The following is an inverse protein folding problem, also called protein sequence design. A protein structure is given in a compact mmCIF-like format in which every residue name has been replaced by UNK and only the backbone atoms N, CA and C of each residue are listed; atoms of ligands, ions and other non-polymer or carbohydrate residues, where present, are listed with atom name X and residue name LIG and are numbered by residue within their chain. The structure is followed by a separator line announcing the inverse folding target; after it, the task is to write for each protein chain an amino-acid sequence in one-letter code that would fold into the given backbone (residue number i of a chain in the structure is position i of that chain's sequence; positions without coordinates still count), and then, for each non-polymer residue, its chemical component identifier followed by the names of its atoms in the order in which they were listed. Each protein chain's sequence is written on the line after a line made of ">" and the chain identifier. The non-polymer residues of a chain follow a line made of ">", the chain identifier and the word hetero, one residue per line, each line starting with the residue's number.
data_IF_808444943248
#
_entry.id   IF_808444943248
#
_cell.length_a   1.000
_cell.length_b   1.000
_cell.length_c   1.000
_cell.angle_alpha   90.00
_cell.angle_beta   90.00
_cell.angle_gamma   90.00
#
_symmetry.space_group_name_H-M   'P 1'
#
loop_
_entity.id
_entity.type
_entity.pdbx_description
1 polymer ?
#
# COMPACT_ATOMS: atom_id res chain seq x y z
N UNK A 1 -59.60 -0.02 -4.41
CA UNK A 1 -58.21 -0.67 -4.96
C UNK A 1 -57.18 -0.12 -5.41
N UNK A 2 -56.07 -0.11 -4.76
CA UNK A 2 -54.63 0.94 -5.25
C UNK A 2 -54.31 -0.22 -5.73
N UNK A 3 -53.66 -0.12 -6.79
CA UNK A 3 -52.57 -0.83 -7.67
C UNK A 3 -51.54 -0.54 -7.50
N UNK A 4 -50.63 -1.39 -6.68
CA UNK A 4 -48.97 -1.16 -6.57
C UNK A 4 -48.30 -0.90 -8.00
N UNK A 5 -47.45 -0.06 -7.83
CA UNK A 5 -46.92 0.91 -8.92
C UNK A 5 -45.54 -0.13 -8.05
N UNK A 6 -44.87 -1.20 -9.00
CA UNK A 6 -43.87 -1.29 -9.68
C UNK A 6 -42.65 -0.59 -10.19
N UNK A 7 -42.27 -0.03 -9.40
CA UNK A 7 -40.84 0.64 -9.99
C UNK A 7 -40.43 -0.48 -10.73
N UNK A 8 -39.41 0.26 -11.64
CA UNK A 8 -39.11 -0.44 -12.46
C UNK A 8 -36.96 -0.34 -11.76
N UNK A 9 -36.60 -1.91 -11.69
CA UNK A 9 -35.38 -2.26 -11.17
C UNK A 9 -34.53 -1.29 -11.65
N UNK A 10 -33.56 -0.51 -11.08
CA UNK A 10 -32.69 0.33 -11.76
C UNK A 10 -31.66 0.04 -12.12
N UNK A 11 -31.14 0.11 -13.74
CA UNK A 11 -30.29 -0.32 -14.12
C UNK A 11 -29.02 -0.32 -13.92
N UNK A 12 -27.88 -1.41 -13.78
CA UNK A 12 -26.82 -1.55 -13.20
C UNK A 12 -26.07 -0.29 -13.13
N UNK A 13 -25.90 0.27 -14.18
CA UNK A 13 -24.70 1.50 -14.52
C UNK A 13 -25.38 2.61 -13.85
N UNK A 14 -26.33 2.70 -13.33
CA UNK A 14 -27.16 4.16 -12.84
C UNK A 14 -26.76 3.43 -11.20
N UNK A 15 -26.59 2.78 -10.96
CA UNK A 15 -26.32 2.26 -9.33
C UNK A 15 -24.83 2.29 -8.89
N UNK A 16 -23.81 2.17 -10.11
CA UNK A 16 -22.84 2.10 -10.17
C UNK A 16 -22.12 3.67 -10.21
N UNK A 17 -22.60 4.67 -11.13
CA UNK A 17 -22.65 6.21 -11.46
C UNK A 17 -23.36 6.51 -10.16
N UNK A 18 -24.27 6.00 -8.99
CA UNK A 18 -24.72 6.82 -7.96
C UNK A 18 -23.61 6.13 -6.69
N UNK A 19 -23.33 5.15 -6.78
CA UNK A 19 -22.36 4.74 -5.79
C UNK A 19 -21.18 5.35 -5.47
N UNK A 20 -20.61 5.75 -7.12
CA UNK A 20 -19.01 6.47 -7.31
C UNK A 20 -19.30 7.76 -6.95
N UNK A 21 -20.84 8.66 -7.07
CA UNK A 21 -20.89 10.12 -6.42
C UNK A 21 -21.01 10.09 -4.70
N UNK A 22 -22.18 8.99 -4.52
CA UNK A 22 -21.99 8.97 -3.07
C UNK A 22 -21.01 9.01 -2.37
N UNK A 23 -20.02 7.67 -2.77
CA UNK A 23 -18.90 7.31 -2.12
C UNK A 23 -17.61 8.82 -2.18
N UNK A 24 -17.48 9.47 -3.70
CA UNK A 24 -17.36 10.58 -3.48
C UNK A 24 -17.34 11.61 -2.61
N UNK A 25 -18.57 12.01 -2.52
CA UNK A 25 -18.99 12.84 -1.59
C UNK A 25 -18.86 12.73 -0.43
N UNK A 26 -18.49 11.53 0.54
CA UNK A 26 -18.52 10.51 1.78
C UNK A 26 -16.83 10.91 1.69
N UNK A 27 -16.20 10.64 0.88
CA UNK A 27 -14.65 10.78 0.87
C UNK A 27 -13.81 12.51 0.66
N UNK A 28 -14.90 13.53 0.15
CA UNK A 28 -14.92 14.85 0.17
C UNK A 28 -13.63 15.61 0.91
N UNK A 29 -14.20 14.96 2.55
CA UNK A 29 -13.55 15.60 3.41
C UNK A 29 -12.35 15.31 4.33
N UNK A 30 -12.64 13.75 4.34
CA UNK A 30 -11.83 12.27 4.21
C UNK A 30 -10.16 12.72 3.22
N UNK A 31 -10.39 13.21 2.11
CA UNK A 31 -9.35 12.90 0.88
C UNK A 31 -8.51 14.25 0.80
N UNK A 32 -9.26 15.65 1.58
CA UNK A 32 -8.67 16.98 1.39
C UNK A 32 -7.42 17.05 2.49
N UNK A 33 -7.85 16.50 3.58
CA UNK A 33 -6.74 15.76 4.66
C UNK A 33 -5.31 15.76 4.44
N UNK A 34 -5.58 14.16 3.55
CA UNK A 34 -4.52 13.48 3.32
C UNK A 34 -3.60 14.22 1.59
N UNK A 35 -4.96 14.61 0.57
CA UNK A 35 -3.95 15.14 -0.15
C UNK A 35 -3.52 16.32 -0.40
N UNK A 36 -3.96 17.09 0.57
CA UNK A 36 -3.08 18.52 1.17
C UNK A 36 -1.41 17.93 1.94
N UNK A 37 -1.90 16.94 2.69
CA UNK A 37 -0.56 16.67 3.22
C UNK A 37 0.22 15.86 2.67
N UNK A 38 -0.20 15.58 1.94
CA UNK A 38 0.76 14.81 0.02
C UNK A 38 1.18 15.68 -0.44
N UNK A 39 0.36 16.94 -0.88
CA UNK A 39 0.90 18.06 -1.06
C UNK A 39 2.11 18.65 -0.78
N UNK A 40 2.07 19.01 0.77
CA UNK A 40 3.07 19.57 1.52
C UNK A 40 4.11 18.65 2.05
N UNK A 41 4.41 17.50 2.05
CA UNK A 41 5.27 16.45 2.29
C UNK A 41 5.81 16.77 1.33
N UNK A 42 5.43 16.23 -0.03
CA UNK A 42 6.67 16.74 -1.65
C UNK A 42 7.18 18.03 -1.06
N UNK A 43 6.03 19.10 -1.25
CA UNK A 43 7.04 20.55 -0.97
C UNK A 43 8.05 20.66 0.29
N UNK A 44 7.74 19.77 1.12
CA UNK A 44 8.69 19.54 2.43
C UNK A 44 9.79 19.08 2.21
N UNK A 45 9.95 18.00 1.06
CA UNK A 45 11.12 17.20 0.91
C UNK A 45 11.71 18.11 -0.17
N UNK A 46 11.03 18.24 -1.34
CA UNK A 46 11.50 19.41 -2.32
C UNK A 46 12.48 20.60 -1.00
N UNK A 47 11.55 20.94 -0.41
CA UNK A 47 12.32 22.09 0.29
C UNK A 47 13.83 21.67 1.39
N UNK A 48 13.82 20.70 1.92
CA UNK A 48 14.88 19.98 2.34
C UNK A 48 16.11 19.69 1.74
N UNK A 49 15.79 18.76 0.57
CA UNK A 49 16.54 18.75 -0.52
C UNK A 49 17.59 19.73 -1.11
N UNK A 50 18.41 20.04 -0.92
CA UNK A 50 19.39 21.51 -1.25
C UNK A 50 18.91 21.95 -2.64
N UNK A 51 17.96 23.53 -2.82
CA UNK A 51 16.90 24.28 -3.60
C UNK A 51 17.79 24.07 -5.13
N UNK A 52 19.46 23.73 -5.49
CA UNK A 52 20.31 23.63 -6.36
C UNK A 52 19.74 22.55 -6.94
N UNK A 53 20.14 21.45 -6.46
CA UNK A 53 19.83 20.08 -7.09
C UNK A 53 18.38 19.38 -7.65
N UNK A 54 18.57 19.38 -8.83
CA UNK A 54 17.49 18.86 -9.26
C UNK A 54 16.84 17.41 -8.92
N UNK A 55 15.41 17.46 -8.86
CA UNK A 55 14.51 16.41 -8.39
C UNK A 55 14.26 15.28 -9.23
N UNK A 56 14.87 14.22 -9.34
CA UNK A 56 14.69 13.28 -9.90
C UNK A 56 13.52 12.20 -9.67
N UNK A 57 12.67 11.46 -10.90
CA UNK A 57 11.30 11.10 -10.98
C UNK A 57 11.87 9.75 -10.56
N UNK A 58 11.45 9.20 -9.06
CA UNK A 58 11.44 8.07 -8.60
C UNK A 58 9.67 7.57 -7.68
N UNK A 59 8.79 7.55 -8.61
CA UNK A 59 7.68 6.87 -8.34
C UNK A 59 7.81 5.82 -7.32
N UNK A 60 8.40 4.78 -7.62
CA UNK A 60 8.28 3.09 -7.35
C UNK A 60 8.93 3.80 -5.64
N UNK A 61 9.70 4.36 -5.47
CA UNK A 61 10.04 5.01 -3.87
C UNK A 61 9.03 5.50 -3.02
N UNK A 62 7.78 5.63 -3.63
CA UNK A 62 6.76 6.25 -3.06
C UNK A 62 5.86 5.29 -2.38
N UNK A 63 6.20 5.36 -1.12
CA UNK A 63 5.10 4.15 0.26
C UNK A 63 3.87 4.88 0.28
N UNK A 64 3.69 5.96 0.08
CA UNK A 64 2.68 6.85 0.33
C UNK A 64 1.24 6.47 -0.62
N UNK A 65 1.49 5.86 -1.81
CA UNK A 65 -0.10 5.30 -2.44
C UNK A 65 -0.46 3.99 -1.94
N UNK A 66 0.39 3.37 -1.18
CA UNK A 66 0.34 2.06 -0.85
C UNK A 66 -0.41 2.16 0.93
N UNK A 67 0.11 2.56 1.52
CA UNK A 67 -0.52 3.46 2.60
C UNK A 67 -1.53 4.08 2.37
N UNK A 68 -2.38 5.03 1.62
CA UNK A 68 -3.64 5.75 1.71
C UNK A 68 -4.30 3.82 0.83
N UNK A 69 -3.76 3.45 -0.23
CA UNK A 69 -4.71 1.70 -0.33
C UNK A 69 -4.99 1.26 1.22
N UNK A 70 -4.01 1.30 2.48
CA UNK A 70 -5.06 0.53 3.70
C UNK A 70 -5.55 1.60 4.38
N UNK A 71 -5.75 3.14 4.21
CA UNK A 71 -6.89 3.25 5.07
C UNK A 71 -7.93 3.92 4.47
N UNK A 72 -8.06 3.86 3.08
CA UNK A 72 -9.08 4.65 1.86
C UNK A 72 -10.42 3.75 2.31
N UNK A 73 -10.57 2.23 2.53
CA UNK A 73 -11.46 1.53 3.18
C UNK A 73 -12.02 1.73 4.09
N UNK A 74 -11.19 2.08 5.28
CA UNK A 74 -11.93 2.76 6.69
C UNK A 74 -12.92 3.66 6.18
N UNK A 75 -12.41 4.61 5.59
CA UNK A 75 -12.86 5.80 5.12
C UNK A 75 -14.22 5.75 4.32
N UNK A 76 -14.47 4.70 3.36
CA UNK A 76 -15.40 4.18 2.43
C UNK A 76 -16.58 3.88 2.83
N UNK A 77 -16.07 3.02 3.96
CA UNK A 77 -17.04 2.00 5.14
C UNK A 77 -17.32 2.90 6.34
N UNK A 78 -16.85 4.24 6.69
CA UNK A 78 -17.17 4.68 7.90
C UNK A 78 -18.74 5.46 7.65
N UNK A 79 -19.57 4.90 9.08
CA UNK A 79 -20.97 5.62 9.00
C UNK A 79 -21.96 4.44 8.65
N UNK A 80 -21.55 3.35 8.03
CA UNK A 80 -22.12 1.66 7.70
C UNK A 80 -21.96 1.01 9.08
N UNK A 81 -22.68 0.58 9.60
CA UNK A 81 -23.18 -0.54 10.63
C UNK A 81 -22.97 -1.83 9.71
N UNK A 82 -21.60 -2.70 9.55
CA UNK A 82 -21.47 -3.53 8.60
C UNK A 82 -22.14 -4.52 9.46
N UNK A 83 -22.24 -4.70 10.40
CA UNK A 83 -22.63 -6.25 11.55
C UNK A 83 -23.81 -5.74 12.98
N UNK A 84 -24.73 -4.35 11.88
CA UNK A 84 -25.87 -4.07 12.89
C UNK A 84 -26.99 -4.43 12.31
N UNK A 85 -27.95 -4.57 13.31
CA UNK A 85 -29.41 -5.14 12.97
C UNK A 85 -30.00 -4.07 11.68
N UNK A 86 -29.74 -3.25 11.37
CA UNK A 86 -30.01 -1.90 10.57
C UNK A 86 -30.54 -2.08 9.41
N UNK A 87 -31.70 -2.07 8.62
CA UNK A 87 -31.88 -1.56 7.39
C UNK A 87 -31.85 -2.03 5.96
N UNK A 88 -30.54 -2.01 6.21
CA UNK A 88 -30.06 -2.56 4.27
C UNK A 88 -30.43 -4.26 4.61
N UNK A 89 -29.82 -4.68 5.61
CA UNK A 89 -30.29 -6.02 5.40
C UNK A 89 -31.64 -6.56 5.31
N UNK A 90 -32.66 -6.03 5.05
CA UNK A 90 -34.00 -6.37 4.68
C UNK A 90 -34.15 -5.78 3.38
N UNK A 91 -33.19 -5.34 3.41
CA UNK A 91 -33.82 -5.01 1.67
C UNK A 91 -33.73 -6.00 0.31
N UNK A 92 -34.25 -6.22 -0.57
CA UNK A 92 -33.85 -7.43 -1.18
C UNK A 92 -32.71 -7.12 -2.70
N UNK A 93 -31.68 -6.65 -2.08
CA UNK A 93 -30.41 -6.48 -2.98
C UNK A 93 -29.46 -7.76 -2.82
N UNK A 94 -28.77 -7.99 -3.72
CA UNK A 94 -27.99 -8.83 -3.60
C UNK A 94 -26.75 -8.34 -3.34
N UNK A 95 -26.57 -8.59 -1.82
CA UNK A 95 -25.50 -7.84 -0.63
C UNK A 95 -24.20 -7.70 -1.54
N UNK A 96 -23.57 -9.08 -2.05
CA UNK A 96 -22.40 -9.42 -2.38
C UNK A 96 -22.14 -8.37 -3.92
N UNK A 97 -22.81 -7.93 -4.86
CA UNK A 97 -23.07 -7.28 -5.40
C UNK A 97 -22.80 -5.46 -5.20
N UNK A 98 -23.48 -5.55 -4.44
CA UNK A 98 -23.36 -4.03 -3.52
C UNK A 98 -22.32 -3.61 -2.98
N UNK A 99 -21.35 -4.53 -2.43
CA UNK A 99 -20.66 -4.53 -1.48
C UNK A 99 -19.15 -4.12 -2.46
N UNK A 100 -19.47 -5.02 -3.48
CA UNK A 100 -18.23 -5.43 -4.82
C UNK A 100 -18.63 -3.96 -5.04
N UNK A 101 -19.59 -3.00 -6.04
CA UNK A 101 -19.55 -2.24 -6.33
C UNK A 101 -19.15 -0.75 -5.57
N UNK A 102 -19.33 -1.14 -4.04
CA UNK A 102 -18.64 0.28 -2.91
C UNK A 102 -17.50 -0.14 -3.28
N UNK A 103 -17.02 -1.22 -2.96
CA UNK A 103 -15.03 -1.49 -3.06
C UNK A 103 -14.89 -0.65 -4.79
N UNK A 104 -15.52 -1.03 -5.87
CA UNK A 104 -15.13 -0.96 -6.81
C UNK A 104 -15.00 0.82 -7.29
N UNK A 105 -16.17 1.76 -6.32
CA UNK A 105 -15.92 3.09 -6.64
C UNK A 105 -14.98 3.47 -5.64
N UNK A 106 -14.75 2.94 -4.27
CA UNK A 106 -13.32 3.79 -3.46
C UNK A 106 -12.65 3.45 -4.23
N UNK A 107 -12.33 2.38 -5.26
CA UNK A 107 -11.00 1.58 -5.68
C UNK A 107 -10.65 2.88 -7.00
N UNK A 108 -11.78 2.77 -6.95
CA UNK A 108 -11.70 4.47 -8.87
C UNK A 108 -11.26 5.40 -8.28
N UNK A 109 -11.68 5.35 -7.15
CA UNK A 109 -11.29 7.44 -6.33
C UNK A 109 -10.01 6.83 -5.76
N UNK A 110 -9.45 6.01 -5.34
CA UNK A 110 -8.12 5.69 -4.77
C UNK A 110 -7.05 6.08 -6.44
N UNK A 111 -7.44 5.21 -7.28
CA UNK A 111 -6.74 5.59 -8.86
C UNK A 111 -6.83 6.92 -9.30
N UNK A 112 -7.51 7.19 -9.21
CA UNK A 112 -7.83 9.10 -9.72
C UNK A 112 -7.07 9.84 -8.86
N UNK A 113 -6.73 9.52 -7.84
CA UNK A 113 -5.79 10.15 -6.25
C UNK A 113 -4.33 10.04 -6.84
N UNK A 114 -3.87 8.48 -7.06
CA UNK A 114 -2.67 8.10 -7.70
C UNK A 114 -2.13 8.85 -8.53
N UNK A 115 -2.96 8.72 -9.91
CA UNK A 115 -2.86 9.43 -10.85
C UNK A 115 -2.20 10.87 -11.12
N UNK A 116 -3.23 11.21 -10.06
CA UNK A 116 -3.33 12.77 -9.79
C UNK A 116 -1.54 13.02 -9.13
N UNK A 117 -0.95 11.77 -7.94
CA UNK A 117 0.08 12.19 -7.31
C UNK A 117 1.44 12.05 -8.22
N UNK A 118 1.14 10.87 -9.41
CA UNK A 118 2.27 10.95 -10.20
C UNK A 118 2.38 12.19 -11.33
N UNK A 119 1.52 12.49 -11.57
CA UNK A 119 1.44 13.68 -12.42
C UNK A 119 2.08 14.92 -11.87
N UNK A 120 1.44 14.81 -10.17
CA UNK A 120 1.93 15.82 -9.76
C UNK A 120 3.61 15.62 -9.89
N UNK A 121 3.97 14.38 -9.00
CA UNK A 121 5.60 14.12 -8.94
C UNK A 121 6.26 14.64 -10.68
N UNK A 122 5.89 14.40 -11.48
CA UNK A 122 6.18 14.42 -12.96
C UNK A 122 6.40 15.74 -12.90
N UNK A 123 5.14 16.51 -12.74
CA UNK A 123 5.70 18.26 -13.29
C UNK A 123 6.43 18.59 -12.37
N UNK A 124 6.85 18.06 -10.97
CA UNK A 124 7.40 18.86 -9.88
C UNK A 124 8.97 18.55 -10.50
N UNK A 125 9.54 17.12 -10.97
CA UNK A 125 10.51 16.78 -11.85
C UNK A 125 10.87 18.08 -12.63
N UNK A 126 10.10 18.07 -14.05
CA UNK A 126 10.12 18.62 -15.12
C UNK A 126 10.90 20.39 -14.78
N UNK A 127 9.60 20.71 -13.84
CA UNK A 127 9.89 22.47 -12.94
C UNK A 127 11.57 22.30 -12.27
N UNK A 128 11.71 21.28 -11.61
CA UNK A 128 13.26 21.07 -11.14
C UNK A 128 14.53 21.13 -12.26
N UNK A 129 14.35 20.56 -13.62
CA UNK A 129 15.02 20.05 -14.19
C UNK A 129 15.69 18.74 -14.16
N UNK A 130 14.75 18.15 -13.28
CA UNK A 130 15.43 16.61 -12.87
C UNK A 130 14.90 15.42 -14.25
N UNK A 131 15.17 14.31 -13.76
CA UNK A 131 15.15 13.30 -15.07
C UNK A 131 13.84 12.59 -14.65
N UNK A 132 13.30 12.08 -15.89
CA UNK A 132 12.00 11.17 -16.05
C UNK A 132 12.53 9.95 -15.97
N UNK A 133 13.83 10.05 -16.30
CA UNK A 133 14.51 8.37 -16.11
C UNK A 133 16.47 8.38 -15.84
N UNK A 134 16.38 8.93 -14.43
CA UNK A 134 17.91 8.97 -13.81
C UNK A 134 18.65 8.23 -14.31
N UNK A 135 19.92 8.18 -14.79
CA UNK A 135 20.90 7.47 -14.77
C UNK A 135 21.27 7.31 -13.41
N UNK A 136 21.39 6.30 -12.35
CA UNK A 136 21.73 6.00 -11.61
C UNK A 136 22.81 5.44 -11.09
N UNK A 137 24.14 6.17 -10.35
CA UNK A 137 25.30 5.10 -9.81
C UNK A 137 25.13 4.43 -8.37
N UNK A 138 24.46 3.05 -8.66
CA UNK A 138 24.31 2.11 -7.39
C UNK A 138 25.36 1.51 -6.84
N UNK A 139 26.08 1.77 -5.89
CA UNK A 139 26.68 1.26 -5.31
C UNK A 139 26.44 -0.42 -4.47
N UNK A 140 26.74 -1.30 -5.37
CA UNK A 140 26.58 -2.72 -5.28
C UNK A 140 27.73 -3.35 -4.07
N UNK A 141 26.69 -4.15 -2.87
CA UNK A 141 27.40 -4.59 -1.61
C UNK A 141 27.78 -6.42 -2.31
N UNK A 142 29.36 -6.78 -2.06
CA UNK A 142 29.27 -7.93 -2.52
C UNK A 142 28.21 -9.18 -1.93
N UNK A 143 28.10 -10.52 -2.37
CA UNK A 143 27.01 -10.93 -1.63
C UNK A 143 27.92 -11.80 -0.33
N UNK A 144 28.72 -11.85 -0.20
CA UNK A 144 29.49 -12.18 1.78
C UNK A 144 28.38 -11.30 2.84
N UNK A 145 28.10 -12.13 3.54
CA UNK A 145 27.75 -11.68 4.62
C UNK A 145 28.17 -9.95 5.63
N UNK A 146 27.24 -9.20 5.55
CA UNK A 146 27.14 -7.74 5.89
C UNK A 146 27.22 -8.00 7.23
N UNK A 147 28.47 -7.68 7.92
CA UNK A 147 28.18 -7.51 9.54
C UNK A 147 27.22 -5.89 9.84
N UNK A 148 26.19 -6.40 10.34
CA UNK A 148 24.45 -5.42 10.85
C UNK A 148 25.41 -4.32 11.09
N UNK A 149 26.56 -3.88 11.56
CA UNK A 149 27.49 -2.76 11.96
C UNK A 149 29.04 -2.43 11.41
N UNK A 150 29.53 -3.23 10.06
CA UNK A 150 30.59 -2.86 9.58
C UNK A 150 30.83 -1.65 9.38
N UNK A 151 32.04 -1.09 9.37
CA UNK A 151 32.58 -0.33 8.15
C UNK A 151 32.73 -0.94 7.18
N UNK A 152 32.53 -0.69 5.55
CA UNK A 152 32.37 -0.80 5.02
C UNK A 152 34.09 -0.36 3.79
N UNK A 153 34.50 -0.96 3.48
CA UNK A 153 35.75 -0.86 2.64
C UNK A 153 35.33 -0.30 1.07
N UNK A 154 35.52 0.64 1.02
CA UNK A 154 35.15 1.30 -0.69
C UNK A 154 35.63 0.82 -1.40
N UNK A 155 36.66 0.13 -1.49
CA UNK A 155 37.19 -0.73 -2.83
C UNK A 155 36.67 -1.90 -2.83
N UNK A 156 35.94 -2.47 -1.98
CA UNK A 156 34.49 -3.30 -1.88
C UNK A 156 33.62 -3.35 -2.82
N UNK A 157 32.89 -1.94 -3.20
CA UNK A 157 31.97 -1.41 -3.77
C UNK A 157 32.02 -1.16 -4.93
N UNK A 158 30.87 -1.93 -5.65
CA UNK A 158 31.38 -1.82 -7.41
C UNK A 158 29.84 -1.12 -7.46
N UNK A 159 30.64 0.19 -8.63
CA UNK A 159 29.50 0.77 -9.36
C UNK A 159 28.57 0.11 -9.91
N UNK A 160 27.02 0.42 -10.07
CA UNK A 160 26.76 -0.10 -11.46
C UNK A 160 25.83 0.91 -11.75
N UNK A 161 25.93 1.16 -13.21
CA UNK A 161 25.17 2.63 -13.86
C UNK A 161 23.70 1.67 -14.34
N UNK A 162 22.36 2.35 -13.24
CA UNK A 162 21.34 1.63 -13.73
C UNK A 162 20.42 2.52 -14.00
N UNK A 163 19.06 2.29 -15.06
CA UNK A 163 18.50 2.94 -15.23
C UNK A 163 16.85 2.46 -14.81
N UNK A 164 15.93 2.67 -14.19
CA UNK A 164 14.78 2.68 -13.89
C UNK A 164 13.58 1.86 -15.28
N UNK A 165 13.67 0.67 -15.12
CA UNK A 165 12.73 0.35 -16.12
C UNK A 165 11.28 0.98 -16.10
N UNK A 166 10.52 1.87 -17.52
CA UNK A 166 9.41 2.41 -16.98
C UNK A 166 8.34 1.77 -16.74
N UNK A 167 8.16 0.41 -16.31
CA UNK A 167 7.46 -0.46 -15.80
C UNK A 167 7.57 -0.75 -14.62
N UNK A 168 8.24 0.01 -13.73
CA UNK A 168 8.42 0.77 -12.00
C UNK A 168 7.69 1.67 -11.85
N UNK A 169 7.09 3.04 -13.08
CA UNK A 169 6.31 3.88 -12.56
C UNK A 169 4.57 3.19 -11.97
N UNK A 170 4.24 2.04 -12.45
CA UNK A 170 3.10 1.14 -12.03
C UNK A 170 2.83 0.77 -10.88
N UNK A 171 4.41 0.73 -10.02
CA UNK A 171 4.62 0.59 -8.38
C UNK A 171 2.99 1.28 -7.84
N UNK A 172 3.38 2.29 -7.81
CA UNK A 172 2.13 2.81 -6.61
C UNK A 172 0.81 2.59 -6.97
N UNK A 173 0.75 2.42 -8.41
CA UNK A 173 -0.85 2.03 -8.70
C UNK A 173 -0.60 0.47 -8.15
N UNK A 174 -0.21 -0.73 -8.30
CA UNK A 174 -0.15 -1.69 -7.90
C UNK A 174 -0.04 -1.64 -6.52
N UNK A 175 0.51 -1.25 -6.07
CA UNK A 175 1.08 -1.16 -4.50
C UNK A 175 -0.50 -0.40 -3.61
N UNK A 176 -1.22 0.76 -4.50
CA UNK A 176 -2.41 1.25 -4.02
C UNK A 176 -3.65 0.31 -4.13
N UNK A 177 -3.18 -0.72 -5.24
CA UNK A 177 -4.44 -1.78 -5.30
C UNK A 177 -4.65 -2.51 -4.48
N UNK A 178 -2.95 -3.29 -4.32
CA UNK A 178 -3.23 -4.57 -3.70
C UNK A 178 -3.54 -4.52 -2.05
N UNK A 179 -3.41 -2.84 -1.46
CA UNK A 179 -3.39 -3.08 -0.46
C UNK A 179 -4.76 -2.53 0.25
N UNK A 180 -5.71 -1.74 -0.83
CA UNK A 180 -6.89 -1.52 -0.51
C UNK A 180 -8.17 -2.49 -0.79
N UNK A 181 -7.38 -3.89 -1.32
CA UNK A 181 -7.84 -4.81 -1.93
C UNK A 181 -8.41 -5.82 -0.46
N UNK A 182 -7.08 -5.79 0.04
CA UNK A 182 -6.92 -6.47 1.36
C UNK A 182 -7.32 -5.44 2.74
N UNK A 183 -7.14 -4.76 2.34
CA UNK A 183 -7.87 -3.78 3.96
C UNK A 183 -9.48 -3.56 3.11
N UNK A 184 -9.93 -3.74 2.15
CA UNK A 184 -11.22 -4.11 1.55
C UNK A 184 -11.99 -5.32 2.48
N UNK A 185 -11.25 -6.21 2.10
CA UNK A 185 -11.39 -7.63 2.43
C UNK A 185 -11.60 -7.93 4.26
N UNK A 186 -10.28 -7.10 4.87
CA UNK A 186 -10.18 -6.90 6.57
C UNK A 186 -11.64 -5.53 6.82
N UNK A 187 -11.93 -5.29 6.24
CA UNK A 187 -13.06 -4.44 6.65
C UNK A 187 -14.75 -5.07 6.33
N UNK A 188 -14.68 -5.76 5.23
CA UNK A 188 -15.83 -6.85 5.02
C UNK A 188 -15.79 -8.00 6.01
N UNK A 189 -14.49 -8.79 5.96
CA UNK A 189 -14.49 -9.84 6.37
C UNK A 189 -14.28 -9.83 8.37
N UNK A 190 -14.00 -8.75 8.73
CA UNK A 190 -14.28 -8.76 10.60
C UNK A 190 -14.72 -7.58 10.83
N UNK A 191 -15.28 -7.62 12.36
CA UNK A 191 -16.01 -6.97 12.84
C UNK A 191 -15.23 -5.68 13.35
N UNK A 192 -14.35 -5.87 13.70
CA UNK A 192 -13.75 -5.12 13.93
C UNK A 192 -12.01 -5.03 13.97
N UNK A 193 -11.78 -4.55 12.32
CA UNK A 193 -10.83 -4.38 11.42
C UNK A 193 -9.51 -3.95 12.67
N UNK A 194 -9.72 -2.30 12.88
CA UNK A 194 -8.76 -2.05 13.51
C UNK A 194 -8.33 -2.40 15.04
N UNK A 195 -9.26 -3.35 15.96
CA UNK A 195 -8.91 -3.99 16.76
C UNK A 195 -7.92 -4.77 16.35
N UNK A 196 -7.86 -5.72 15.65
CA UNK A 196 -7.23 -7.09 15.38
C UNK A 196 -5.77 -6.17 14.78
N UNK A 197 -5.98 -4.85 13.90
CA UNK A 197 -4.35 -4.44 13.65
C UNK A 197 -3.86 -4.04 15.61
N UNK A 198 -4.55 -3.26 16.08
CA UNK A 198 -3.77 -2.52 17.69
C UNK A 198 -3.36 -4.32 17.94
N UNK A 199 -4.29 -4.98 18.10
CA UNK A 199 -3.77 -6.32 18.89
C UNK A 199 -2.88 -7.10 18.45
N UNK A 200 -2.54 -7.33 17.09
CA UNK A 200 -1.49 -7.77 16.27
C UNK A 200 0.05 -6.80 16.89
N UNK A 201 0.09 -5.61 16.81
CA UNK A 201 1.14 -4.80 17.61
C UNK A 201 1.04 -4.80 19.07
N UNK A 202 0.34 -5.39 20.02
CA UNK A 202 0.56 -5.31 21.15
C UNK A 202 1.08 -7.16 21.74
N UNK A 203 0.69 -7.60 20.34
CA UNK A 203 1.22 -9.13 20.48
C UNK A 203 2.91 -9.32 20.55
N UNK A 204 3.46 -8.23 19.36
CA UNK A 204 4.35 -8.41 19.02
C UNK A 204 5.12 -7.79 20.14
N UNK A 205 4.90 -6.68 20.63
CA UNK A 205 5.50 -6.33 21.56
C UNK A 205 5.52 -6.87 22.78
N UNK A 206 4.64 -7.82 23.38
CA UNK A 206 4.40 -8.79 24.49
C UNK A 206 5.53 -9.87 24.12
N UNK A 207 4.90 -10.05 23.08
CA UNK A 207 6.38 -11.51 23.08
C UNK A 207 7.65 -10.77 23.01
N UNK A 208 8.47 -9.28 22.04
CA UNK A 208 9.49 -8.97 22.61
C UNK A 208 9.88 -8.84 23.96
N UNK A 209 8.90 -8.35 24.86
CA UNK A 209 8.84 -8.43 26.21
C UNK A 209 9.32 -9.29 27.25
N UNK A 210 8.40 -10.14 27.10
CA UNK A 210 8.09 -11.57 27.65
C UNK A 210 9.65 -12.07 27.17
N UNK A 211 9.90 -12.09 26.05
CA UNK A 211 11.26 -12.90 25.57
C UNK A 211 12.55 -12.08 26.48
N UNK A 212 12.69 -10.97 26.25
CA UNK A 212 13.32 -10.68 27.04
C UNK A 212 13.60 -10.26 29.09
N UNK A 213 12.42 -10.69 29.53
CA UNK A 213 12.40 -10.71 30.80
C UNK A 213 12.69 -12.60 30.95
N UNK A 214 12.35 -13.01 30.22
CA UNK A 214 12.23 -14.97 30.62
C UNK A 214 14.05 -14.95 29.80
N UNK A 215 14.86 -13.77 29.42
CA UNK A 215 16.24 -14.06 28.55
C UNK A 215 16.16 -14.74 27.53
N UNK A 216 15.01 -14.69 26.89
CA UNK A 216 14.90 -15.98 25.96
C UNK A 216 14.46 -15.42 24.38
N UNK A 217 15.74 -15.87 23.81
CA UNK A 217 16.18 -14.91 22.47
C UNK A 217 15.24 -15.54 21.32
N UNK A 218 14.85 -16.73 21.36
CA UNK A 218 13.94 -17.19 20.56
C UNK A 218 12.48 -16.56 20.63
N UNK A 219 12.47 -16.30 21.74
CA UNK A 219 10.75 -15.61 21.59
C UNK A 219 11.20 -14.30 21.23
N UNK A 220 12.06 -13.66 21.18
CA UNK A 220 11.98 -11.95 21.16
C UNK A 220 12.35 -11.86 19.41
N UNK A 221 13.32 -12.97 19.09
CA UNK A 221 13.34 -13.48 17.64
C UNK A 221 11.99 -13.87 16.34
N UNK A 222 10.96 -14.40 17.11
CA UNK A 222 10.12 -15.16 16.67
C UNK A 222 9.03 -14.08 15.69
N UNK A 223 8.53 -12.99 16.25
CA UNK A 223 8.40 -12.14 15.46
C UNK A 223 8.70 -11.33 14.07
N UNK A 224 10.31 -11.37 14.50
CA UNK A 224 11.30 -11.16 13.39
C UNK A 224 11.21 -12.22 12.37
N UNK A 225 11.13 -13.69 12.23
CA UNK A 225 11.10 -14.76 11.34
C UNK A 225 10.14 -14.94 10.96
N UNK A 226 9.03 -14.60 11.53
CA UNK A 226 7.49 -14.49 10.57
C UNK A 226 7.41 -13.08 10.02
N UNK A 227 7.30 -12.09 10.94
CA UNK A 227 7.36 -10.90 9.68
C UNK A 227 8.51 -10.50 8.81
N UNK A 228 10.03 -10.88 8.61
CA UNK A 228 10.85 -10.77 7.56
C UNK A 228 10.30 -11.07 6.50
N UNK A 229 10.28 -12.60 6.06
CA UNK A 229 9.96 -13.18 5.05
C UNK A 229 8.73 -11.87 4.69
N UNK A 230 7.71 -12.32 5.09
CA UNK A 230 6.74 -11.46 4.69
C UNK A 230 6.31 -9.80 4.46
N UNK A 231 7.14 -9.20 4.43
CA UNK A 231 7.45 -7.81 4.72
C UNK A 231 8.79 -7.64 3.61
N UNK A 232 9.99 -8.01 3.67
CA UNK A 232 11.04 -7.59 3.26
C UNK A 232 11.62 -9.42 2.34
N UNK A 233 10.99 -9.99 2.42
CA UNK A 233 10.89 -11.24 1.35
C UNK A 233 10.90 -10.91 -0.37
N UNK A 234 11.36 -11.69 -0.84
CA UNK A 234 11.21 -11.67 -2.39
C UNK A 234 9.95 -11.20 -2.78
N UNK A 235 9.44 -11.57 -2.62
CA UNK A 235 7.77 -11.66 -2.72
C UNK A 235 6.73 -11.24 -1.25
N UNK A 236 7.60 -10.52 -0.65
CA UNK A 236 7.18 -9.58 0.62
C UNK A 236 6.29 -8.30 0.41
N UNK A 237 5.92 -7.64 1.24
CA UNK A 237 5.16 -6.96 0.97
C UNK A 237 5.50 -5.15 0.94
N UNK A 238 6.88 -5.31 0.75
CA UNK A 238 7.87 -4.19 0.41
C UNK A 238 8.43 -4.33 -1.07
N UNK A 239 7.94 -5.73 -1.65
CA UNK A 239 8.20 -5.93 -3.09
C UNK A 239 6.85 -5.41 -3.81
N UNK A 240 5.38 -5.49 -2.95
CA UNK A 240 4.56 -4.90 -3.63
C UNK A 240 4.52 -2.98 -3.47
N UNK A 241 4.83 -2.79 -2.45
CA UNK A 241 4.98 -1.34 -1.87
C UNK A 241 5.95 -0.23 -2.40
N UNK A 242 6.67 -0.98 -3.06
CA UNK A 242 8.29 -0.31 -3.78
C UNK A 242 9.43 -1.20 -4.61
N UNK A 243 9.01 -2.27 -5.36
CA UNK A 243 9.81 -3.04 -6.12
C UNK A 243 10.77 -2.87 -5.32
N UNK A 244 10.92 -3.94 -4.02
CA UNK A 244 11.75 -3.62 -3.06
C UNK A 244 12.99 -2.73 -2.86
N UNK A 245 12.72 -1.99 -3.44
CA UNK A 245 14.23 -0.44 -3.45
C UNK A 245 14.37 -0.34 -1.90
N UNK A 246 13.15 -0.26 -0.80
CA UNK A 246 13.55 -0.32 0.08
C UNK A 246 14.21 -1.51 1.46
N UNK A 247 13.70 -2.44 0.85
CA UNK A 247 14.66 -4.00 1.86
C UNK A 247 16.04 -4.03 1.06
N UNK A 248 16.47 -3.59 -0.08
CA UNK A 248 17.51 -3.97 -0.66
C UNK A 248 18.51 -2.74 -0.90
N UNK A 249 17.66 -1.27 -0.29
CA UNK A 249 18.53 -0.49 -0.02
C UNK A 249 19.06 -0.40 1.58
N UNK A 250 20.62 -0.11 1.44
CA UNK A 250 21.06 0.42 3.23
C UNK A 250 22.09 1.50 3.57
N UNK A 251 21.78 2.41 4.36
CA UNK A 251 23.03 3.01 4.50
C UNK A 251 24.11 2.75 5.16
N UNK A 252 25.11 2.67 4.59
CA UNK A 252 26.68 1.91 5.16
C UNK A 252 27.10 3.06 5.45
N UNK A 253 28.37 3.07 6.63
CA UNK A 253 28.98 3.83 7.31
C UNK A 253 30.68 3.18 6.39
N UNK A 254 31.07 4.23 5.33
CA UNK A 254 32.36 3.81 4.91
C UNK A 254 33.27 3.68 5.65
N UNK A 255 34.93 3.05 5.72
CA UNK A 255 35.70 2.88 6.69
C UNK A 255 36.10 4.64 6.89
N UNK A 256 35.91 5.37 5.74
CA UNK A 256 36.48 6.76 5.52
C UNK A 256 35.54 7.73 6.61
N UNK A 257 34.60 7.51 7.58
CA UNK A 257 33.35 7.25 8.21
C UNK A 257 31.72 8.64 7.33
N UNK A 258 32.30 8.26 5.69
CA UNK A 258 31.03 8.63 5.27
C UNK A 258 29.78 7.89 5.18
N UNK A 259 28.78 8.33 5.35
CA UNK A 259 27.63 7.68 5.00
C UNK A 259 27.07 7.58 3.35
N UNK A 260 26.99 6.26 3.60
CA UNK A 260 26.55 6.24 2.14
C UNK A 260 25.78 4.97 1.21
N UNK A 261 24.31 5.25 0.29
CA UNK A 261 23.86 4.20 0.08
C UNK A 261 24.38 3.21 -0.55
N UNK A 262 24.15 2.32 0.11
CA UNK A 262 24.60 1.11 -0.69
C UNK A 262 23.29 -0.15 -0.60
N UNK A 263 23.68 -0.76 -2.11
CA UNK A 263 22.47 -1.75 -2.90
C UNK A 263 22.69 -3.24 -2.17
N UNK A 264 22.19 -4.26 -1.64
CA UNK A 264 22.61 -5.62 -1.64
C UNK A 264 22.19 -6.26 -3.49
N UNK A 265 21.34 -5.87 -4.02
CA UNK A 265 21.28 -6.23 -5.21
C UNK A 265 20.00 -5.09 -6.15
N UNK A 266 19.90 -5.24 -7.14
CA UNK A 266 19.83 -4.65 -8.06
C UNK A 266 18.08 -4.56 -7.94
N UNK A 267 17.19 -3.64 -8.44
CA UNK A 267 15.78 -4.00 -8.25
C UNK A 267 15.32 -4.93 -9.70
N UNK A 268 14.84 -5.68 -9.40
CA UNK A 268 14.20 -7.21 -10.30
C UNK A 268 12.56 -7.28 -10.43
N UNK A 269 12.26 -6.48 -11.68
CA UNK A 269 10.92 -6.66 -12.60
C UNK A 269 10.24 -7.68 -12.13
N UNK A 270 11.09 -8.76 -12.71
CA UNK A 270 9.88 -10.25 -12.46
C UNK A 270 9.51 -10.59 -11.24
N UNK A 271 10.42 -10.28 -9.93
CA UNK A 271 10.42 -10.04 -8.82
C UNK A 271 8.84 -9.70 -8.24
N UNK A 272 9.04 -8.39 -8.64
CA UNK A 272 8.15 -7.51 -8.59
C UNK A 272 6.41 -7.89 -9.21
N UNK A 273 6.50 -8.11 -10.58
CA UNK A 273 5.59 -8.69 -10.74
C UNK A 273 4.64 -9.77 -10.32
N UNK A 274 5.73 -10.65 -9.43
CA UNK A 274 5.14 -11.77 -8.72
C UNK A 274 4.47 -11.59 -7.70
N UNK A 275 5.22 -10.80 -7.03
CA UNK A 275 4.62 -9.75 -6.05
C UNK A 275 3.47 -9.60 -6.08
N UNK A 276 3.44 -8.97 -7.08
CA UNK A 276 2.37 -7.70 -7.41
C UNK A 276 0.82 -8.42 -7.67
N UNK A 277 1.37 -10.05 -8.55
CA UNK A 277 -0.28 -10.99 -8.88
C UNK A 277 -0.75 -11.54 -7.44
N UNK A 278 0.57 -11.52 -6.59
CA UNK A 278 0.68 -13.05 -5.37
C UNK A 278 -0.67 -11.74 -4.31
N UNK A 279 0.09 -10.15 -4.16
CA UNK A 279 -1.09 -9.64 -3.43
C UNK A 279 -2.39 -8.73 -4.03
N UNK A 280 -1.92 -8.81 -5.32
CA UNK A 280 -3.21 -8.31 -5.76
C UNK A 280 -4.51 -9.47 -5.88
N UNK A 281 -3.80 -10.63 -6.60
CA UNK A 281 -4.83 -11.71 -6.25
C UNK A 281 -5.19 -12.47 -5.41
N UNK A 282 -4.29 -12.89 -4.38
CA UNK A 282 -4.70 -13.07 -2.97
C UNK A 282 -5.73 -12.07 -2.11
N UNK A 283 -5.44 -10.48 -2.17
CA UNK A 283 -6.55 -9.36 -2.24
C UNK A 283 -8.04 -9.76 -2.65
N UNK A 284 -7.97 -9.81 -4.18
CA UNK A 284 -9.14 -10.63 -4.67
C UNK A 284 -9.72 -11.57 -4.49
N UNK A 285 -9.18 -12.49 -4.27
CA UNK A 285 -9.56 -13.52 -3.51
C UNK A 285 -10.02 -13.56 -2.23
N UNK A 286 -9.91 -13.00 -1.35
CA UNK A 286 -9.73 -12.65 0.27
C UNK A 286 -11.44 -11.47 0.47
N UNK A 287 -11.11 -10.70 -0.86
CA UNK A 287 -12.60 -9.78 -1.04
C UNK A 287 -13.37 -10.69 -1.46
N UNK A 288 -13.51 -11.66 -2.52
CA UNK A 288 -14.48 -12.34 -2.60
C UNK A 288 -15.61 -13.12 -1.95
N UNK A 289 -13.96 -13.74 -0.77
CA UNK A 289 -14.54 -14.51 0.29
C UNK A 289 -15.55 -13.55 1.02
N UNK A 290 -15.07 -12.43 1.75
CA UNK A 290 -15.35 -11.64 2.62
C UNK A 290 -16.59 -10.99 2.19
N UNK A 291 -16.73 -10.95 0.68
CA UNK A 291 -18.04 -10.66 0.33
C UNK A 291 -19.22 -11.98 0.36
N UNK A 292 -18.95 -12.89 -0.17
CA UNK A 292 -19.66 -14.31 -0.15
C UNK A 292 -20.50 -15.03 1.03
N UNK A 293 -19.61 -14.64 2.34
CA UNK A 293 -19.90 -14.93 3.54
C UNK A 293 -21.46 -14.18 4.00
N UNK A 294 -21.81 -13.13 3.31
CA UNK A 294 -22.80 -12.25 3.82
C UNK A 294 -23.88 -12.38 2.81
N UNK A 295 -23.58 -13.40 2.01
CA UNK A 295 -24.98 -14.09 1.35
C UNK A 295 -25.58 -15.21 1.49
N UNK A 296 -25.34 -16.15 2.75
CA UNK A 296 -25.47 -17.24 3.70
C UNK A 296 -27.46 -17.60 4.07
N UNK A 297 -27.20 -16.15 4.90
CA UNK A 297 -28.44 -15.72 5.40
C UNK A 297 -29.65 -15.26 5.60
N UNK A 298 -30.43 -16.42 4.04
CA UNK A 298 -31.56 -16.36 4.13
C UNK A 298 -32.36 -17.65 5.23
N UNK A 299 -32.96 -16.80 5.97
CA UNK A 299 -34.27 -18.18 6.71
C UNK A 299 -34.92 -18.78 5.34
N UNK A 300 -34.80 -20.18 5.57
CA UNK A 300 -35.74 -20.82 4.54
C UNK A 300 -37.37 -20.77 5.09
#
# INVERSE_FOLDING_TARGET
>A
MMQPTLHSTPRPRDVLREQLRVTGSALRLPFLVPAVLLVLAALLVAGLTDARSPADFHPESQMLPGMLGLVLPIAVWRGERHFGAGFLWTLPVDRRRHALAKVFAGWAWLISLVAIFVLWLLAYTLVTGGKVQPVEALWILPPRPFPAHGLVDPATLRTVHWTPEPLFWLVPFTAATGTYLLASAAVLGLRHPLWWIVGIGIAIVALDGVGALAHAPWLRMAPGRVLEPLFYGPYGFDALLTARIQSIRTEATLATGESVVVWRTMPDLRLWVVATLLWTGGGLAALWAAASRHGERRPA
#
